data_IF_637496285799
#
_entry.id   IF_637496285799
#
_cell.length_a   1.000
_cell.length_b   1.000
_cell.length_c   1.000
_cell.angle_alpha   90.00
_cell.angle_beta   90.00
_cell.angle_gamma   90.00
#
_symmetry.space_group_name_H-M   'P 1'
#
loop_
_entity.id
_entity.type
_entity.pdbx_description
1 polymer ?
#
# COMPACT_ATOMS: atom_id res chain seq x y z
N UNK A 1 51.60 21.99 -22.38
CA UNK A 1 50.59 22.69 -22.18
C UNK A 1 49.35 21.98 -22.22
N UNK A 2 49.09 20.87 -21.31
CA UNK A 2 48.01 20.01 -21.26
C UNK A 2 47.00 20.54 -20.24
N UNK A 3 45.35 20.65 -20.70
CA UNK A 3 44.17 21.14 -20.61
C UNK A 3 43.99 20.03 -20.10
N UNK A 4 43.68 20.14 -18.31
CA UNK A 4 43.10 19.17 -17.46
C UNK A 4 41.73 18.81 -17.94
N UNK A 5 41.46 18.20 -18.28
CA UNK A 5 40.20 17.69 -19.57
C UNK A 5 39.13 16.79 -18.60
N UNK A 6 40.76 15.98 -17.65
CA UNK A 6 39.83 14.58 -16.95
C UNK A 6 39.31 15.13 -15.84
N UNK A 7 39.34 16.30 -15.01
CA UNK A 7 38.61 16.57 -13.88
C UNK A 7 37.67 17.10 -13.65
N UNK A 8 36.76 17.28 -14.91
CA UNK A 8 35.80 18.30 -15.08
C UNK A 8 34.74 16.93 -15.45
N UNK A 9 34.63 15.36 -15.87
CA UNK A 9 33.84 14.92 -15.97
C UNK A 9 33.39 14.02 -14.89
N UNK A 10 34.05 13.91 -13.74
CA UNK A 10 34.29 12.98 -12.16
C UNK A 10 33.68 13.30 -11.13
N UNK A 11 32.81 14.40 -10.97
CA UNK A 11 32.70 15.79 -9.99
C UNK A 11 31.14 15.92 -10.40
N UNK A 12 30.27 15.37 -10.57
CA UNK A 12 29.02 15.31 -11.27
C UNK A 12 28.33 14.53 -9.89
N UNK A 13 28.38 14.35 -8.80
CA UNK A 13 27.72 14.25 -7.60
C UNK A 13 27.52 13.09 -7.95
N UNK A 14 27.88 12.03 -7.66
CA UNK A 14 27.38 10.92 -7.16
C UNK A 14 26.29 10.59 -5.87
N UNK A 15 25.76 11.60 -5.86
CA UNK A 15 24.45 11.02 -4.51
C UNK A 15 24.31 10.08 -4.74
N UNK A 16 25.23 8.99 -3.73
CA UNK A 16 24.67 7.67 -3.53
C UNK A 16 23.37 7.82 -2.77
N UNK A 17 22.08 7.23 -3.45
CA UNK A 17 20.83 6.53 -3.07
C UNK A 17 21.27 5.72 -2.25
N UNK A 18 21.23 5.54 -0.75
CA UNK A 18 21.22 4.73 -0.35
C UNK A 18 19.72 4.37 -0.02
N UNK A 19 20.15 3.07 0.28
CA UNK A 19 18.43 2.27 0.53
C UNK A 19 17.69 2.92 1.48
N UNK A 20 18.39 3.20 2.61
CA UNK A 20 17.54 3.69 3.58
C UNK A 20 16.58 4.93 3.12
N UNK A 21 17.58 5.62 2.50
CA UNK A 21 16.92 6.79 2.30
C UNK A 21 15.81 6.60 1.00
N UNK A 22 15.72 5.56 0.06
CA UNK A 22 15.08 5.53 -1.31
C UNK A 22 13.67 5.42 -0.31
N UNK A 23 13.74 4.31 0.65
CA UNK A 23 12.36 4.03 1.62
C UNK A 23 11.86 4.71 2.34
N UNK A 24 12.67 5.43 2.97
CA UNK A 24 12.02 6.72 3.35
C UNK A 24 11.07 7.73 2.64
N UNK A 25 11.68 7.87 1.54
CA UNK A 25 11.34 8.67 0.83
C UNK A 25 10.13 8.27 0.14
N UNK A 26 9.75 6.92 -0.49
CA UNK A 26 8.59 6.44 -0.86
C UNK A 26 7.82 6.08 0.67
N UNK A 27 7.92 5.82 1.52
CA UNK A 27 6.75 6.23 2.64
C UNK A 27 6.41 6.97 2.59
N UNK A 28 7.35 7.93 2.91
CA UNK A 28 6.44 9.43 2.91
C UNK A 28 5.80 10.02 1.75
N UNK A 29 6.28 9.72 0.74
CA UNK A 29 5.77 9.84 -0.53
C UNK A 29 3.86 9.18 -0.41
N UNK A 30 3.82 8.33 -0.08
CA UNK A 30 3.02 7.24 -0.28
C UNK A 30 1.55 7.55 1.06
N UNK A 31 2.75 8.06 1.96
CA UNK A 31 1.52 8.97 3.19
C UNK A 31 1.03 9.81 2.99
N UNK A 32 1.82 10.62 1.80
CA UNK A 32 1.23 12.40 1.59
C UNK A 32 0.28 11.64 0.58
N UNK A 33 0.17 11.05 -0.13
CA UNK A 33 -0.80 10.72 -1.76
C UNK A 33 -2.04 10.10 -1.06
N UNK A 34 -1.74 8.81 -0.10
CA UNK A 34 -3.20 7.95 0.15
C UNK A 34 -3.86 8.53 1.53
N UNK A 35 -3.35 9.27 2.60
CA UNK A 35 -3.61 9.66 3.91
C UNK A 35 -4.90 10.80 3.99
N UNK A 36 -4.05 11.95 3.09
CA UNK A 36 -5.13 12.98 3.78
C UNK A 36 -6.06 13.31 2.67
N UNK A 37 -6.94 13.58 3.75
CA UNK A 37 -8.45 13.48 3.59
C UNK A 37 -9.50 12.82 3.95
N UNK A 38 -9.15 10.97 4.09
CA UNK A 38 -9.34 10.34 3.95
C UNK A 38 -10.67 9.46 5.82
N UNK A 39 -10.09 10.63 6.45
CA UNK A 39 -10.59 10.38 7.79
C UNK A 39 -12.18 11.14 7.91
N UNK A 40 -12.00 12.21 7.34
CA UNK A 40 -13.31 13.07 7.20
C UNK A 40 -14.58 12.50 5.71
N UNK A 41 -14.02 11.41 5.06
CA UNK A 41 -14.82 11.45 3.58
C UNK A 41 -15.51 10.18 3.93
N UNK A 42 -17.41 10.49 3.60
CA UNK A 42 -18.18 9.40 3.87
C UNK A 42 -18.21 8.26 2.86
N UNK A 43 -18.42 7.36 3.40
CA UNK A 43 -18.40 5.77 3.08
C UNK A 43 -19.55 6.18 1.46
N UNK A 44 -18.91 6.89 0.64
CA UNK A 44 -20.04 7.17 -0.42
C UNK A 44 -20.00 5.73 -1.26
N UNK A 45 -19.57 5.09 -1.42
CA UNK A 45 -19.73 4.18 -2.21
C UNK A 45 -20.63 2.69 -1.66
N UNK A 46 -21.37 2.30 -2.32
CA UNK A 46 -21.98 0.96 -1.64
C UNK A 46 -21.66 -0.06 -0.93
N UNK A 47 -20.09 -0.46 -2.22
CA UNK A 47 -19.49 -1.82 -1.41
C UNK A 47 -18.49 -1.58 -0.12
N UNK A 48 -17.99 -0.26 -0.08
CA UNK A 48 -17.51 0.51 1.21
C UNK A 48 -18.40 0.27 2.49
N UNK A 49 -19.67 0.70 2.16
CA UNK A 49 -21.08 0.94 3.41
C UNK A 49 -20.77 -0.67 4.03
N UNK A 50 -20.64 -1.65 2.92
CA UNK A 50 -21.14 -2.84 3.36
C UNK A 50 -20.24 -3.74 3.96
N UNK A 51 -18.93 -3.26 3.63
CA UNK A 51 -17.54 -3.82 4.40
C UNK A 51 -17.55 -2.94 5.62
N UNK A 52 -18.33 -1.56 5.88
CA UNK A 52 -17.80 -0.90 6.91
C UNK A 52 -19.31 -1.85 8.10
N UNK A 53 -20.25 -2.05 7.39
CA UNK A 53 -21.47 -2.56 8.19
C UNK A 53 -21.06 -4.08 8.90
N UNK A 54 -20.79 -5.23 7.66
CA UNK A 54 -19.84 -6.35 8.51
C UNK A 54 -18.55 -5.93 9.82
N UNK A 55 -17.56 -4.94 9.22
CA UNK A 55 -17.22 -4.94 10.52
C UNK A 55 -17.63 -4.06 11.78
N UNK A 56 -18.49 -3.58 11.66
CA UNK A 56 -19.49 -2.92 12.57
C UNK A 56 -20.12 -4.15 13.24
N UNK A 57 -21.00 -4.73 12.69
CA UNK A 57 -21.59 -6.22 13.15
C UNK A 57 -19.95 -7.03 14.26
N UNK A 58 -19.10 -7.30 13.29
CA UNK A 58 -18.43 -8.46 13.72
C UNK A 58 -18.08 -7.42 15.31
N UNK A 59 -17.50 -6.29 15.41
CA UNK A 59 -16.87 -5.81 16.40
C UNK A 59 -18.17 -5.54 17.58
N UNK A 60 -19.50 -5.61 17.35
CA UNK A 60 -20.38 -5.39 18.26
C UNK A 60 -20.81 -6.90 18.33
N UNK A 61 -20.99 -8.10 18.09
CA UNK A 61 -21.47 -9.22 18.51
C UNK A 61 -20.28 -9.72 18.60
N UNK A 62 -19.21 -9.83 18.61
CA UNK A 62 -17.98 -10.63 18.86
C UNK A 62 -17.83 -12.00 17.77
N UNK A 63 -18.34 -11.72 17.24
CA UNK A 63 -18.54 -13.01 16.00
C UNK A 63 -17.61 -12.52 15.06
N UNK A 64 -16.40 -12.93 15.54
CA UNK A 64 -15.16 -13.02 13.85
C UNK A 64 -15.13 -13.85 13.16
N UNK A 65 -15.65 -15.38 12.98
CA UNK A 65 -15.53 -16.06 12.19
C UNK A 65 -16.39 -16.17 10.94
N UNK A 66 -17.86 -15.86 11.11
CA UNK A 66 -18.96 -15.64 10.28
C UNK A 66 -18.99 -14.51 10.15
N UNK A 67 -19.04 -13.40 9.07
CA UNK A 67 -19.27 -11.75 8.62
C UNK A 67 -20.57 -12.23 8.50
N UNK A 68 -21.66 -11.20 8.77
CA UNK A 68 -22.67 -10.95 8.87
C UNK A 68 -23.06 -9.74 7.80
N UNK A 69 -24.06 -9.54 7.11
CA UNK A 69 -24.42 -8.59 6.35
C UNK A 69 -26.19 -8.04 6.44
N UNK A 70 -26.45 -7.11 7.17
CA UNK A 70 -28.19 -6.68 7.59
C UNK A 70 -28.99 -8.16 8.47
N UNK A 71 -27.94 -8.80 9.09
CA UNK A 71 -28.61 -10.20 9.97
C UNK A 71 -28.19 -10.96 9.46
N UNK A 72 -28.13 -11.59 7.78
CA UNK A 72 -27.42 -13.07 7.39
C UNK A 72 -25.92 -13.07 7.02
N UNK A 73 -25.70 -14.43 7.09
CA UNK A 73 -24.38 -14.59 6.96
C UNK A 73 -23.88 -14.46 5.45
N UNK A 74 -22.46 -13.51 5.47
CA UNK A 74 -21.95 -12.93 4.29
C UNK A 74 -21.24 -14.01 3.84
N UNK A 75 -20.84 -15.00 2.88
CA UNK A 75 -19.72 -15.87 2.08
C UNK A 75 -19.41 -15.42 0.85
N UNK A 76 -19.78 -13.84 0.26
CA UNK A 76 -19.10 -13.90 -1.06
C UNK A 76 -16.79 -13.07 -0.73
N UNK A 77 -16.68 -13.09 0.08
CA UNK A 77 -15.32 -12.19 0.26
C UNK A 77 -15.27 -13.00 1.58
N UNK A 78 -13.70 -13.70 1.89
CA UNK A 78 -13.36 -14.22 2.65
C UNK A 78 -13.19 -13.38 4.23
N UNK A 79 -12.97 -13.67 4.92
CA UNK A 79 -12.92 -12.67 6.56
C UNK A 79 -11.54 -12.21 6.50
N UNK A 80 -10.59 -12.29 6.26
CA UNK A 80 -9.58 -11.75 6.48
C UNK A 80 -9.10 -10.04 6.58
N UNK A 81 -10.09 -9.36 5.53
CA UNK A 81 -9.60 -7.88 4.97
C UNK A 81 -10.64 -7.81 6.50
N UNK A 82 -11.76 -8.17 6.62
CA UNK A 82 -12.66 -7.48 7.89
C UNK A 82 -11.74 -7.80 9.25
N UNK A 83 -11.15 -8.52 9.46
CA UNK A 83 -10.20 -8.56 10.61
C UNK A 83 -9.12 -7.10 10.51
N UNK A 84 -9.03 -6.96 9.78
CA UNK A 84 -7.82 -6.00 10.06
C UNK A 84 -8.42 -4.61 9.81
N UNK A 85 -9.08 -4.74 9.72
CA UNK A 85 -10.58 -3.66 9.01
C UNK A 85 -10.68 -3.26 10.35
N UNK A 86 -11.67 -4.41 11.13
CA UNK A 86 -12.07 -4.58 12.48
C UNK A 86 -10.83 -3.65 13.80
N UNK A 87 -9.37 -4.49 13.50
CA UNK A 87 -8.69 -3.88 14.01
C UNK A 87 -8.49 -2.40 13.75
N UNK A 88 -8.36 -2.01 12.62
CA UNK A 88 -8.33 -0.56 12.48
C UNK A 88 -9.31 0.42 13.31
N UNK A 89 -10.86 -0.36 13.15
CA UNK A 89 -11.34 0.37 14.08
C UNK A 89 -10.99 0.83 15.31
N UNK A 90 -10.66 -0.96 16.21
CA UNK A 90 -10.45 -0.92 17.36
C UNK A 90 -9.43 0.26 17.70
N UNK A 91 -8.48 0.57 17.13
CA UNK A 91 -7.48 1.06 16.96
C UNK A 91 -7.56 3.09 16.36
N UNK A 92 -7.87 3.40 16.08
CA UNK A 92 -8.22 4.49 15.28
C UNK A 92 -9.76 4.93 15.91
N UNK A 93 -10.66 4.31 15.98
CA UNK A 93 -12.00 4.69 16.85
C UNK A 93 -13.23 5.38 15.15
N UNK A 94 -12.19 5.33 13.97
CA UNK A 94 -13.09 5.66 13.10
C UNK A 94 -12.97 4.95 11.88
N UNK A 95 -14.64 4.38 11.78
CA UNK A 95 -15.19 3.61 10.61
C UNK A 95 -14.67 3.37 9.15
N UNK A 96 -14.72 5.44 8.94
CA UNK A 96 -14.38 5.37 7.70
C UNK A 96 -12.74 5.31 6.90
N UNK A 97 -12.19 6.07 8.02
CA UNK A 97 -10.63 5.48 8.41
C UNK A 97 -10.12 4.12 8.60
N UNK A 98 -10.31 3.45 8.94
CA UNK A 98 -10.07 2.00 9.39
C UNK A 98 -9.66 0.95 8.52
N UNK A 99 -10.70 1.34 7.36
CA UNK A 99 -10.35 0.20 6.27
C UNK A 99 -9.61 0.69 5.06
N UNK A 100 -9.57 1.81 4.53
CA UNK A 100 -8.68 3.28 4.21
C UNK A 100 -7.27 2.90 4.58
N UNK A 101 -6.83 2.37 5.82
CA UNK A 101 -5.75 2.96 6.49
C UNK A 101 -5.00 1.34 6.07
N UNK A 102 -6.01 -0.05 5.93
CA UNK A 102 -5.68 -0.94 5.65
C UNK A 102 -4.78 -1.00 4.21
N UNK A 103 -6.38 -0.67 3.21
CA UNK A 103 -5.68 -0.28 1.86
C UNK A 103 -4.46 0.27 1.27
N UNK A 104 -4.20 1.34 2.26
CA UNK A 104 -3.00 2.59 2.29
C UNK A 104 -1.56 1.84 2.60
N UNK A 105 -2.07 1.01 3.58
CA UNK A 105 -0.58 -0.08 4.14
C UNK A 105 -0.30 -0.95 3.19
N UNK A 106 -1.49 -1.96 2.86
CA UNK A 106 -0.90 -2.67 1.57
C UNK A 106 -0.23 -2.08 0.74
N UNK A 107 -1.07 -0.57 -0.36
CA UNK A 107 -0.41 -0.13 -1.15
C UNK A 107 1.35 0.34 -0.94
N UNK A 108 1.53 0.67 0.41
CA UNK A 108 2.56 1.20 0.97
C UNK A 108 3.81 -0.47 0.44
N UNK A 109 3.24 -1.42 0.99
CA UNK A 109 4.10 -2.84 0.57
C UNK A 109 4.34 -2.99 -0.84
N UNK A 110 3.38 -2.78 -1.64
CA UNK A 110 3.54 -3.33 -2.94
C UNK A 110 4.47 -1.75 -3.95
N UNK A 111 4.42 -0.39 -2.96
CA UNK A 111 5.20 0.12 -3.09
C UNK A 111 6.93 -0.23 -3.02
N UNK A 112 7.08 -0.56 -2.33
CA UNK A 112 8.00 -0.83 -1.07
C UNK A 112 8.95 -2.64 -2.35
N UNK A 113 7.98 -3.11 -2.38
CA UNK A 113 8.14 -4.02 -3.12
C UNK A 113 8.67 -3.90 -4.71
N UNK A 114 8.06 -3.13 -5.52
CA UNK A 114 8.24 -2.51 -6.90
C UNK A 114 9.90 -1.79 -6.67
N UNK A 115 10.34 -1.29 -5.46
CA UNK A 115 11.62 -0.72 -5.64
C UNK A 115 12.46 -1.62 -5.09
N UNK A 116 11.99 -3.15 -4.87
CA UNK A 116 13.18 -3.95 -4.43
C UNK A 116 12.95 -4.62 -5.63
N UNK A 117 12.43 -5.06 -6.49
CA UNK A 117 12.11 -5.51 -7.67
C UNK A 117 13.06 -4.66 -8.74
N UNK A 118 12.36 -3.38 -9.13
CA UNK A 118 14.04 -2.22 -9.45
C UNK A 118 15.80 -2.71 -9.26
N UNK A 119 15.96 -2.44 -7.87
CA UNK A 119 16.57 -1.99 -6.97
C UNK A 119 17.65 -3.40 -7.59
N UNK A 120 16.75 -5.01 -7.53
CA UNK A 120 17.32 -5.79 -8.01
C UNK A 120 18.01 -5.88 -9.54
N UNK A 121 17.02 -5.05 -10.74
CA UNK A 121 17.01 -5.27 -11.90
C UNK A 121 18.48 -4.20 -12.17
N UNK A 122 18.15 -2.91 -11.20
CA UNK A 122 18.92 -1.80 -12.26
C UNK A 122 19.42 -1.38 -11.08
N UNK A 123 20.01 -1.62 -9.63
CA UNK A 123 20.21 -0.50 -8.32
C UNK A 123 19.48 0.04 -8.33
N UNK A 124 19.73 0.74 -6.65
CA UNK A 124 18.81 1.95 -6.42
C UNK A 124 17.91 2.86 -7.07
N UNK A 125 18.48 3.87 -7.86
CA UNK A 125 17.72 4.58 -8.86
C UNK A 125 16.90 3.85 -9.58
N UNK A 126 16.69 2.51 -10.28
CA UNK A 126 16.00 2.29 -10.99
C UNK A 126 14.92 1.53 -10.08
N UNK A 127 15.28 1.08 -8.72
CA UNK A 127 14.29 1.03 -7.73
C UNK A 127 13.06 2.05 -7.62
N UNK A 128 14.28 2.97 -7.04
CA UNK A 128 13.40 4.09 -6.88
C UNK A 128 12.37 4.89 -7.78
N UNK A 129 12.87 4.56 -9.15
CA UNK A 129 12.16 5.58 -10.16
C UNK A 129 11.05 4.48 -10.16
N UNK A 130 10.89 2.59 -10.10
CA UNK A 130 9.75 1.89 -10.55
C UNK A 130 8.86 2.01 -9.21
N UNK A 131 9.62 2.46 -7.84
CA UNK A 131 8.43 3.21 -6.40
C UNK A 131 7.51 3.89 -6.97
N UNK A 132 8.38 4.97 -7.15
CA UNK A 132 7.83 6.24 -7.76
C UNK A 132 6.62 6.69 -8.55
N UNK A 133 6.85 5.51 -9.94
CA UNK A 133 6.10 5.83 -10.81
C UNK A 133 4.74 4.54 -11.05
N UNK A 134 4.54 3.92 -9.40
CA UNK A 134 4.00 3.02 -9.02
C UNK A 134 3.02 3.87 -8.52
N UNK A 135 3.43 4.57 -7.07
CA UNK A 135 3.12 5.35 -6.09
C UNK A 135 2.37 6.53 -6.63
N UNK A 136 2.69 7.28 -7.69
CA UNK A 136 1.77 8.37 -8.46
C UNK A 136 0.98 7.83 -9.56
N UNK A 137 0.49 6.34 -9.77
CA UNK A 137 -0.20 5.81 -11.09
C UNK A 137 -1.85 6.08 -10.51
N UNK A 138 -2.23 6.79 -11.22
CA UNK A 138 -3.61 7.38 -10.37
C UNK A 138 -4.17 5.99 -10.41
N UNK A 139 -4.80 4.95 -11.19
CA UNK A 139 -5.87 4.25 -10.32
C UNK A 139 -5.09 3.48 -8.93
N UNK A 140 -3.59 3.20 -8.68
CA UNK A 140 -3.24 2.55 -7.31
C UNK A 140 -3.62 3.74 -6.20
N UNK A 141 -3.55 5.31 -6.65
CA UNK A 141 -3.72 6.25 -5.74
C UNK A 141 -4.93 6.07 -5.44
N UNK A 142 -6.09 5.38 -6.06
CA UNK A 142 -7.49 5.41 -6.03
C UNK A 142 -7.69 4.37 -5.08
N UNK A 143 -7.37 3.41 -5.48
CA UNK A 143 -7.33 1.93 -5.00
C UNK A 143 -7.14 1.93 -3.41
N UNK A 144 -5.54 2.56 -3.30
CA UNK A 144 -5.30 3.07 -1.96
C UNK A 144 -5.83 3.58 -0.96
N UNK A 145 -6.96 4.54 -1.38
CA UNK A 145 -7.85 5.06 -0.65
C UNK A 145 -9.06 4.91 -0.59
N UNK A 146 -9.28 3.36 -1.45
CA UNK A 146 -10.85 3.17 -1.13
C UNK A 146 -11.05 1.82 -0.13
N UNK A 147 -11.65 1.86 0.41
CA UNK A 147 -11.71 1.03 1.77
C UNK A 147 -13.00 -0.16 1.44
N UNK A 148 -11.76 -1.22 0.32
CA UNK A 148 -12.26 -2.32 -0.51
C UNK A 148 -10.63 -3.29 -0.06
N UNK A 149 -11.12 -4.38 -0.26
CA UNK A 149 -10.21 -5.25 -0.21
C UNK A 149 -9.23 -5.85 -1.07
N UNK A 150 -8.93 -5.20 -2.87
CA UNK A 150 -8.38 -5.24 -3.70
C UNK A 150 -6.68 -5.00 -3.51
N UNK A 151 -6.36 -3.95 -2.69
CA UNK A 151 -5.20 -3.56 -2.41
C UNK A 151 -4.10 -4.29 -1.74
N UNK A 152 -5.21 -4.79 -0.51
CA UNK A 152 -4.44 -6.32 -0.30
C UNK A 152 -4.56 -7.59 -0.66
N UNK A 153 -5.35 -8.32 -1.50
CA UNK A 153 -5.48 -9.31 -2.46
C UNK A 153 -4.30 -8.83 -3.30
N UNK A 154 -4.14 -7.87 -4.49
CA UNK A 154 -3.54 -7.78 -5.25
C UNK A 154 -1.65 -7.65 -4.82
N UNK A 155 -1.35 -6.80 -3.97
CA UNK A 155 0.31 -6.86 -2.72
C UNK A 155 0.01 -8.56 -2.42
N UNK A 156 -0.61 -9.03 -2.17
CA UNK A 156 -0.32 -10.38 -1.56
C UNK A 156 0.31 -11.45 -3.16
N UNK A 157 -0.27 -11.42 -4.13
CA UNK A 157 -0.34 -11.96 -5.35
C UNK A 157 0.95 -11.50 -5.65
N UNK A 158 1.02 -10.29 -5.73
CA UNK A 158 2.28 -9.96 -5.98
C UNK A 158 3.29 -10.03 -5.31
N UNK A 159 3.07 -10.50 -4.09
CA UNK A 159 4.42 -11.18 -2.75
C UNK A 159 4.12 -11.99 -3.08
N UNK A 160 3.36 -13.45 -3.61
CA UNK A 160 3.56 -14.39 -3.67
C UNK A 160 4.79 -14.71 -5.20
N UNK A 161 4.33 -14.07 -6.34
CA UNK A 161 5.10 -13.76 -7.71
C UNK A 161 6.51 -13.38 -7.46
N UNK A 162 6.73 -11.89 -6.93
CA UNK A 162 7.78 -11.70 -6.60
C UNK A 162 8.74 -12.63 -5.56
N UNK A 163 8.25 -12.98 -4.57
CA UNK A 163 8.84 -14.38 -4.19
C UNK A 163 9.17 -15.88 -5.06
N UNK A 164 8.42 -16.20 -5.44
CA UNK A 164 8.88 -17.10 -6.25
C UNK A 164 10.35 -16.69 -7.34
N UNK A 165 9.69 -15.37 -8.09
CA UNK A 165 10.91 -15.05 -8.66
C UNK A 165 12.04 -14.71 -8.27
N UNK A 166 12.14 -14.74 -7.07
CA UNK A 166 13.17 -14.26 -6.03
C UNK A 166 14.13 -15.66 -6.24
N UNK A 167 13.44 -16.51 -5.85
CA UNK A 167 13.77 -18.34 -5.53
C UNK A 167 14.27 -18.75 -6.79
N UNK A 168 13.76 -18.42 -7.89
CA UNK A 168 14.55 -19.23 -9.17
C UNK A 168 15.57 -18.39 -9.75
N UNK A 169 16.03 -17.02 -9.52
CA UNK A 169 16.90 -16.28 -9.69
C UNK A 169 18.11 -16.03 -8.64
#
# INVERSE_FOLDING_TARGET
>A
MAINDTAITDQTSRRRLTQPFCIGLLIVLCLVLYLPGTWQMPLADPEESRCALIVQHMIQSGEWLMPHLDGDLYFDKPAPYFWLAAVGQLATGNIEFSGRLVSALFAIAAVLMAFSAGRRMGGNLAGLVAGIVLATSVEFVFMARWYRMDMPLATLVWAALWWFWRYET
#
